data_IF_974921721223
#
_entry.id   IF_974921721223
#
_cell.length_a   1.000
_cell.length_b   1.000
_cell.length_c   1.000
_cell.angle_alpha   90.00
_cell.angle_beta   90.00
_cell.angle_gamma   90.00
#
_symmetry.space_group_name_H-M   'P 1'
#
loop_
_entity.id
_entity.type
_entity.pdbx_description
1 polymer ?
#
# COMPACT_ATOMS: atom_id res chain seq x y z
N UNK A 1 -32.84 30.64 55.16
CA UNK A 1 -32.08 31.13 53.93
C UNK A 1 -31.06 30.78 53.29
N UNK A 2 -30.69 29.29 52.72
CA UNK A 2 -29.20 29.55 52.04
C UNK A 2 -29.59 28.77 50.43
N UNK A 3 -29.96 29.37 49.45
CA UNK A 3 -29.72 29.71 47.93
C UNK A 3 -29.44 30.67 47.13
N UNK A 4 -28.08 30.25 47.17
CA UNK A 4 -27.47 31.25 46.06
C UNK A 4 -25.98 30.94 46.08
N UNK A 5 -25.63 29.94 46.43
CA UNK A 5 -24.08 29.61 46.99
C UNK A 5 -23.99 28.56 45.69
N UNK A 6 -24.75 27.88 45.18
CA UNK A 6 -23.68 26.86 44.48
C UNK A 6 -24.37 26.79 43.29
N UNK A 7 -24.76 27.98 42.46
CA UNK A 7 -25.41 28.33 40.82
C UNK A 7 -24.10 29.02 40.10
N UNK A 8 -22.69 29.04 40.96
CA UNK A 8 -22.07 30.28 40.52
C UNK A 8 -20.24 29.29 39.87
N UNK A 9 -20.48 27.93 40.88
CA UNK A 9 -19.35 27.10 40.02
C UNK A 9 -19.10 26.12 38.90
N UNK A 10 -20.23 26.12 37.73
CA UNK A 10 -20.63 25.73 36.76
C UNK A 10 -19.81 26.69 35.79
N UNK A 11 -20.07 27.67 35.84
CA UNK A 11 -19.44 28.83 34.71
C UNK A 11 -17.87 28.99 34.52
N UNK A 12 -17.15 28.73 35.43
CA UNK A 12 -15.51 28.82 35.00
C UNK A 12 -14.66 27.58 34.58
N UNK A 13 -14.59 26.45 33.66
CA UNK A 13 -14.93 25.82 33.26
C UNK A 13 -14.58 25.34 31.86
N UNK A 14 -14.71 27.15 30.88
CA UNK A 14 -14.62 26.77 29.88
C UNK A 14 -14.02 28.11 29.42
N UNK A 15 -12.54 28.16 29.85
CA UNK A 15 -11.84 29.19 29.17
C UNK A 15 -10.12 28.76 29.28
N UNK A 16 -10.42 27.68 28.83
CA UNK A 16 -8.61 27.64 28.59
C UNK A 16 -8.96 26.91 26.70
N UNK A 17 -9.00 28.30 26.27
CA UNK A 17 -8.77 27.63 24.70
C UNK A 17 -7.28 28.14 24.77
N UNK A 18 -7.08 27.20 24.80
CA UNK A 18 -5.08 27.11 24.59
C UNK A 18 -5.71 27.14 23.14
N UNK A 19 -5.09 28.67 22.87
CA UNK A 19 -4.47 28.39 21.04
C UNK A 19 -3.40 27.58 20.70
N UNK A 20 -4.03 26.12 20.76
CA UNK A 20 -3.01 25.82 20.50
C UNK A 20 -2.35 25.39 18.30
N UNK A 21 -1.78 26.96 18.30
CA UNK A 21 -1.90 26.98 17.00
C UNK A 21 -0.10 25.98 16.94
N UNK A 22 -0.41 25.07 16.38
CA UNK A 22 0.63 24.21 15.94
C UNK A 22 0.90 24.77 14.54
N UNK A 23 2.25 25.13 14.95
CA UNK A 23 3.03 25.81 13.64
C UNK A 23 3.26 24.57 12.96
N UNK A 24 2.00 24.96 11.58
CA UNK A 24 2.21 24.11 10.83
C UNK A 24 3.59 24.79 9.46
N UNK A 25 4.64 24.07 9.56
CA UNK A 25 5.55 23.62 8.88
C UNK A 25 5.00 23.91 7.40
N UNK A 26 5.20 25.04 7.29
CA UNK A 26 4.19 25.75 5.42
C UNK A 26 5.25 24.30 4.82
N UNK A 27 4.31 23.52 4.51
CA UNK A 27 4.30 22.25 3.16
C UNK A 27 3.89 23.08 1.31
N UNK A 28 5.27 23.63 1.60
CA UNK A 28 5.63 23.95 0.10
C UNK A 28 5.26 22.76 -1.02
N UNK A 29 4.22 22.90 -1.66
CA UNK A 29 4.05 21.77 -2.31
C UNK A 29 4.92 21.43 -3.39
N UNK A 30 5.51 20.15 -3.77
CA UNK A 30 6.86 20.02 -4.37
C UNK A 30 6.51 20.03 -5.84
N UNK A 31 5.28 20.22 -6.52
CA UNK A 31 4.89 20.63 -7.94
C UNK A 31 4.35 22.10 -7.66
N UNK A 32 5.00 22.74 -8.78
CA UNK A 32 4.26 24.56 -9.24
C UNK A 32 3.06 24.34 -9.73
N UNK A 33 2.05 25.33 -8.87
CA UNK A 33 0.82 25.18 -8.98
C UNK A 33 -0.49 24.00 -8.14
N UNK A 34 0.13 23.32 -7.48
CA UNK A 34 -0.74 22.56 -6.75
C UNK A 34 -0.99 23.28 -5.01
N UNK A 35 -1.37 22.18 -4.15
CA UNK A 35 -1.60 23.22 -2.54
C UNK A 35 -1.58 21.68 -2.37
N UNK A 36 -1.17 21.74 -0.87
CA UNK A 36 -1.32 20.63 -0.07
C UNK A 36 -2.18 20.99 1.16
N UNK A 37 -3.45 20.05 0.69
CA UNK A 37 -5.01 19.88 1.31
C UNK A 37 -4.26 19.11 2.79
N UNK A 38 -4.61 19.57 4.36
CA UNK A 38 -4.91 18.85 5.11
C UNK A 38 -6.01 17.52 5.06
N UNK A 39 -5.62 16.24 5.09
CA UNK A 39 -6.62 15.32 4.98
C UNK A 39 -8.05 15.59 6.50
N UNK A 40 -9.19 15.45 6.18
CA UNK A 40 -9.89 15.07 7.46
C UNK A 40 -10.66 14.05 7.04
N UNK A 41 -10.92 13.29 8.67
CA UNK A 41 -11.35 11.76 8.72
C UNK A 41 -12.56 11.87 9.53
N UNK A 42 -13.35 10.99 9.49
CA UNK A 42 -14.64 11.17 10.57
C UNK A 42 -14.85 9.33 10.63
N UNK A 43 -15.26 9.29 11.94
CA UNK A 43 -15.07 8.18 12.64
C UNK A 43 -16.71 7.80 13.28
N UNK A 44 -17.25 6.65 13.00
CA UNK A 44 -18.57 6.53 13.95
C UNK A 44 -18.16 5.73 14.93
N UNK A 45 -17.77 6.18 16.16
CA UNK A 45 -17.15 5.42 17.37
C UNK A 45 -18.65 5.27 18.41
N UNK A 46 -19.56 6.55 18.78
CA UNK A 46 -20.67 5.84 19.58
C UNK A 46 -21.73 5.95 18.95
N UNK A 47 -22.07 4.77 19.01
CA UNK A 47 -23.95 4.57 18.58
C UNK A 47 -24.97 5.58 18.87
N UNK A 48 -25.13 6.37 18.05
CA UNK A 48 -26.42 7.33 17.76
C UNK A 48 -25.54 8.89 18.57
N UNK A 49 -24.13 9.08 18.64
CA UNK A 49 -23.53 10.72 18.28
C UNK A 49 -23.23 10.65 17.01
N UNK A 50 -22.84 12.11 16.87
CA UNK A 50 -22.24 12.95 15.71
C UNK A 50 -20.84 12.00 15.42
N UNK A 51 -20.68 11.77 14.43
CA UNK A 51 -18.99 11.48 13.48
C UNK A 51 -18.14 12.43 14.54
N UNK A 52 -17.41 11.69 14.70
CA UNK A 52 -16.00 12.20 15.29
C UNK A 52 -14.87 12.80 14.43
N UNK A 53 -14.47 14.06 13.78
CA UNK A 53 -13.59 14.67 12.60
C UNK A 53 -12.16 14.39 13.14
N UNK A 54 -11.43 14.21 12.69
CA UNK A 54 -10.06 14.67 12.33
C UNK A 54 -9.32 14.79 11.80
N UNK A 55 -8.29 16.00 12.23
CA UNK A 55 -7.79 16.07 11.08
C UNK A 55 -6.08 16.15 10.94
N UNK A 56 -5.43 15.72 9.72
CA UNK A 56 -3.90 15.73 9.74
C UNK A 56 -3.23 14.30 9.28
N UNK A 57 -2.56 13.75 9.14
CA UNK A 57 -1.84 12.48 8.51
C UNK A 57 -2.36 11.48 9.05
N UNK A 58 -2.35 10.27 8.79
CA UNK A 58 -2.84 9.25 9.07
C UNK A 58 -1.84 8.46 10.36
N UNK A 59 -0.83 8.96 10.74
CA UNK A 59 0.01 8.83 12.19
C UNK A 59 -0.91 9.34 12.88
N UNK A 60 -0.98 11.07 12.86
CA UNK A 60 -1.28 11.69 13.68
C UNK A 60 -3.12 11.06 14.29
N UNK A 61 -3.45 11.53 13.26
CA UNK A 61 -4.88 10.71 13.71
C UNK A 61 -4.75 9.24 14.59
N UNK A 62 -4.12 8.69 13.92
CA UNK A 62 -3.67 7.42 14.43
C UNK A 62 -3.43 7.37 16.20
N UNK A 63 -2.73 8.73 16.36
CA UNK A 63 -2.53 8.90 17.78
C UNK A 63 -3.09 9.70 18.96
N UNK A 64 -4.27 10.55 17.81
CA UNK A 64 -5.11 10.91 19.00
C UNK A 64 -6.42 10.01 18.68
N UNK A 65 -6.63 9.00 17.74
CA UNK A 65 -7.32 8.32 18.06
C UNK A 65 -7.11 7.12 19.38
N UNK A 66 -5.73 7.04 19.30
CA UNK A 66 -5.35 6.12 20.48
C UNK A 66 -5.32 6.79 21.79
N UNK A 67 -4.94 7.85 21.55
CA UNK A 67 -5.57 8.99 23.34
C UNK A 67 -6.89 8.89 23.45
N UNK A 68 -7.91 9.67 22.65
CA UNK A 68 -9.13 9.82 23.54
C UNK A 68 -10.05 8.38 23.17
N UNK A 69 -9.61 7.61 22.03
CA UNK A 69 -10.76 6.38 22.34
C UNK A 69 -9.83 5.21 22.31
N UNK A 70 -9.00 4.50 23.22
CA UNK A 70 -8.49 3.90 23.17
C UNK A 70 -9.04 2.24 22.86
N UNK A 71 -10.32 1.85 23.73
CA UNK A 71 -11.23 0.79 23.32
C UNK A 71 -11.06 0.82 22.09
N UNK A 72 -11.55 1.95 21.21
CA UNK A 72 -11.94 1.27 19.96
C UNK A 72 -10.79 1.18 18.96
N UNK A 73 -9.81 1.79 19.35
CA UNK A 73 -7.89 1.70 18.58
C UNK A 73 -7.59 0.27 19.04
N UNK A 74 -7.74 -0.41 20.50
CA UNK A 74 -7.38 -1.77 20.54
C UNK A 74 -8.24 -2.75 19.73
N UNK A 75 -9.08 -2.41 19.48
CA UNK A 75 -10.89 -3.38 18.46
C UNK A 75 -9.84 -3.18 17.40
N UNK A 76 -9.70 -1.86 16.82
CA UNK A 76 -8.97 -1.47 15.77
C UNK A 76 -7.87 -2.30 15.40
N UNK A 77 -7.11 -2.63 16.05
CA UNK A 77 -5.83 -3.27 16.09
C UNK A 77 -6.21 -4.63 16.02
N UNK A 78 -6.90 -5.16 16.96
CA UNK A 78 -7.42 -6.81 17.07
C UNK A 78 -7.62 -7.10 15.56
N UNK A 79 -8.75 -6.50 14.84
CA UNK A 79 -9.20 -6.73 13.52
C UNK A 79 -7.92 -6.74 12.57
N UNK A 80 -6.68 -5.77 12.52
CA UNK A 80 -6.03 -5.67 11.46
C UNK A 80 -5.14 -6.84 11.74
N UNK A 81 -4.70 -7.76 13.04
CA UNK A 81 -3.76 -8.63 13.78
C UNK A 81 -4.59 -9.90 13.21
N UNK A 82 -5.79 -9.35 13.38
CA UNK A 82 -6.71 -10.97 12.74
C UNK A 82 -6.45 -11.15 11.18
N UNK A 83 -6.97 -10.58 10.58
CA UNK A 83 -6.82 -9.91 9.09
C UNK A 83 -5.13 -10.89 9.06
N UNK A 84 -4.18 -9.82 9.31
CA UNK A 84 -2.57 -10.27 9.04
C UNK A 84 -2.46 -11.68 9.26
N UNK A 85 -3.10 -12.51 10.57
CA UNK A 85 -2.66 -14.02 10.86
C UNK A 85 -3.61 -14.99 10.20
N UNK A 86 -4.92 -14.22 9.42
CA UNK A 86 -5.65 -15.21 8.54
C UNK A 86 -5.07 -15.51 7.13
N UNK A 87 -4.39 -14.09 6.94
CA UNK A 87 -3.30 -13.80 5.77
C UNK A 87 -2.36 -14.79 5.80
N UNK A 88 -1.12 -15.04 6.95
CA UNK A 88 -0.25 -15.88 7.08
C UNK A 88 -0.05 -17.22 6.96
N UNK A 89 -1.74 -17.39 7.87
CA UNK A 89 -2.42 -19.15 7.65
C UNK A 89 -2.85 -19.40 6.40
N UNK A 90 -3.15 -18.68 5.57
CA UNK A 90 -3.38 -18.91 3.99
C UNK A 90 -2.38 -19.71 3.18
N UNK A 91 -0.83 -19.06 3.97
CA UNK A 91 -0.01 -18.89 2.50
C UNK A 91 0.35 -20.74 2.97
N UNK A 92 -0.21 -21.39 2.41
CA UNK A 92 0.18 -22.81 2.17
C UNK A 92 -1.08 -23.50 1.16
N UNK A 93 -0.91 -23.55 0.15
CA UNK A 93 -1.98 -24.39 -1.14
C UNK A 93 -3.30 -23.68 -1.35
N UNK A 94 -3.20 -22.46 -2.03
CA UNK A 94 -3.97 -22.26 -2.91
C UNK A 94 -3.31 -21.38 -4.17
N UNK A 95 -2.82 -21.81 -5.09
CA UNK A 95 -2.20 -21.11 -6.22
C UNK A 95 -3.17 -20.24 -7.34
N UNK A 96 -4.42 -19.88 -7.67
CA UNK A 96 -5.50 -19.16 -8.02
C UNK A 96 -5.64 -17.50 -7.46
N UNK A 97 -5.05 -17.39 -6.23
CA UNK A 97 -4.89 -16.05 -6.40
C UNK A 97 -3.56 -15.35 -6.73
N UNK A 98 -3.06 -14.52 -8.08
CA UNK A 98 -1.85 -13.58 -8.69
C UNK A 98 -1.15 -12.62 -7.33
N UNK A 99 -0.75 -13.50 -5.92
CA UNK A 99 0.09 -13.19 -5.04
C UNK A 99 0.83 -12.13 -5.88
N UNK A 100 0.80 -10.77 -5.13
CA UNK A 100 2.05 -9.86 -5.74
C UNK A 100 3.39 -10.55 -5.71
N UNK A 101 3.99 -11.10 -6.68
CA UNK A 101 5.87 -11.37 -6.66
C UNK A 101 6.39 -10.76 -5.91
N UNK A 102 6.65 -11.45 -4.79
CA UNK A 102 7.96 -10.98 -3.85
C UNK A 102 9.03 -11.05 -4.52
N UNK A 103 9.35 -9.98 -5.01
CA UNK A 103 11.03 -9.58 -6.11
C UNK A 103 11.83 -10.09 -5.16
N UNK A 104 12.10 -10.51 -3.89
CA UNK A 104 13.47 -10.94 -3.12
C UNK A 104 13.87 -12.25 -2.99
N UNK A 105 12.64 -12.89 -3.07
CA UNK A 105 13.46 -14.73 -2.91
C UNK A 105 13.70 -15.21 -3.77
N UNK A 106 15.30 -15.24 -3.73
CA UNK A 106 16.42 -15.57 -4.23
C UNK A 106 16.45 -16.78 -3.45
N UNK A 107 16.17 -17.98 -4.39
CA UNK A 107 16.27 -19.71 -3.93
C UNK A 107 16.94 -20.06 -5.09
N UNK A 108 18.33 -20.45 -4.22
CA UNK A 108 18.93 -21.40 -5.30
C UNK A 108 18.49 -22.04 -6.15
N UNK A 109 17.85 -22.10 -7.04
CA UNK A 109 17.72 -23.57 -8.42
C UNK A 109 18.55 -23.82 -9.01
N UNK A 110 18.72 -25.21 -8.90
CA UNK A 110 19.31 -26.12 -9.58
C UNK A 110 18.90 -26.74 -10.77
N UNK A 111 19.84 -26.39 -12.38
CA UNK A 111 18.43 -26.87 -13.10
C UNK A 111 18.77 -28.63 -13.57
N UNK A 112 18.27 -29.13 -14.26
CA UNK A 112 18.54 -30.23 -14.43
C UNK A 112 19.08 -30.24 -15.91
N UNK A 113 18.95 -29.76 -16.42
CA UNK A 113 19.59 -29.39 -17.77
C UNK A 113 19.77 -28.04 -18.21
N UNK A 114 20.72 -27.75 -18.78
CA UNK A 114 20.54 -26.60 -19.79
C UNK A 114 19.66 -26.64 -20.99
N UNK A 115 19.45 -28.02 -21.73
CA UNK A 115 18.47 -28.03 -22.60
C UNK A 115 17.12 -27.26 -22.25
N UNK A 116 16.31 -27.51 -21.15
CA UNK A 116 15.19 -27.20 -20.32
C UNK A 116 15.12 -25.39 -21.23
N UNK A 117 16.42 -24.74 -20.93
CA UNK A 117 16.61 -23.21 -21.20
C UNK A 117 16.78 -22.80 -22.82
N UNK A 118 17.26 -23.81 -23.53
CA UNK A 118 18.02 -24.06 -25.15
C UNK A 118 16.38 -24.49 -25.87
N UNK A 119 15.28 -25.07 -25.62
CA UNK A 119 14.67 -25.74 -26.37
C UNK A 119 13.35 -24.52 -25.31
N UNK A 120 13.09 -23.98 -24.44
CA UNK A 120 11.82 -22.94 -24.22
C UNK A 120 12.56 -21.58 -24.84
N UNK A 121 13.88 -21.01 -25.42
CA UNK A 121 14.51 -20.27 -25.93
C UNK A 121 14.44 -20.52 -27.28
N UNK A 122 13.83 -21.68 -27.73
CA UNK A 122 13.92 -21.67 -29.39
C UNK A 122 12.32 -21.84 -29.90
N UNK A 123 11.39 -22.21 -28.54
CA UNK A 123 10.04 -21.86 -28.75
C UNK A 123 9.31 -20.54 -28.58
N UNK A 124 10.21 -19.47 -28.34
CA UNK A 124 10.06 -18.23 -27.83
C UNK A 124 10.51 -17.55 -29.34
N UNK A 125 11.76 -17.84 -30.03
CA UNK A 125 12.15 -17.61 -31.75
C UNK A 125 11.01 -18.23 -32.19
N UNK A 126 10.74 -18.92 -32.20
CA UNK A 126 9.57 -20.01 -33.16
C UNK A 126 8.16 -19.13 -33.58
N UNK A 127 7.64 -19.00 -31.78
CA UNK A 127 6.81 -18.28 -31.71
C UNK A 127 6.26 -16.39 -31.70
N UNK A 128 7.38 -16.60 -31.00
CA UNK A 128 7.21 -15.02 -31.00
C UNK A 128 8.28 -13.58 -32.11
N UNK A 129 8.75 -14.47 -32.98
CA UNK A 129 9.36 -13.63 -34.10
C UNK A 129 8.56 -12.41 -34.53
N UNK A 130 9.07 -11.20 -34.26
CA UNK A 130 7.99 -9.89 -34.60
C UNK A 130 8.88 -9.10 -35.84
N UNK A 131 8.33 -8.85 -36.95
CA UNK A 131 8.95 -7.95 -38.05
C UNK A 131 8.45 -6.53 -37.60
N UNK A 132 9.63 -5.65 -37.50
CA UNK A 132 9.61 -4.36 -37.03
C UNK A 132 10.10 -3.90 -38.24
N UNK A 133 9.55 -3.13 -38.90
CA UNK A 133 9.44 -1.81 -39.79
C UNK A 133 9.63 -0.74 -38.93
N UNK A 134 10.55 0.09 -38.87
CA UNK A 134 10.78 1.58 -38.05
C UNK A 134 10.79 2.98 -39.07
N UNK A 135 11.24 2.16 -40.61
CA UNK A 135 11.61 3.51 -41.47
C UNK A 135 12.94 3.28 -41.77
N UNK A 136 13.62 3.06 -41.36
CA UNK A 136 15.50 3.31 -41.71
C UNK A 136 15.65 1.33 -42.13
N UNK A 137 17.01 1.55 -42.41
CA UNK A 137 17.38 0.53 -42.89
C UNK A 137 17.80 -0.72 -41.99
N UNK A 138 17.76 -0.39 -40.46
CA UNK A 138 17.82 -1.31 -39.25
C UNK A 138 16.41 -2.15 -39.30
N UNK A 139 15.49 -2.36 -40.33
CA UNK A 139 13.70 -2.88 -40.28
C UNK A 139 14.69 -4.58 -40.16
N UNK A 140 13.67 -4.68 -39.38
CA UNK A 140 14.78 -6.59 -38.70
C UNK A 140 13.88 -7.37 -38.31
N UNK A 141 14.17 -8.54 -37.91
CA UNK A 141 13.09 -9.70 -36.80
C UNK A 141 13.90 -9.62 -35.89
N UNK A 142 12.82 -9.20 -34.68
CA UNK A 142 13.26 -9.38 -33.32
C UNK A 142 12.29 -10.73 -32.79
N UNK A 143 13.17 -10.78 -31.72
CA UNK A 143 12.64 -11.80 -30.91
C UNK A 143 12.68 -11.18 -29.10
N UNK A 144 11.20 -11.01 -28.28
CA UNK A 144 11.42 -11.01 -27.30
C UNK A 144 10.08 -11.57 -26.96
N UNK A 145 10.13 -12.70 -25.34
CA UNK A 145 9.43 -13.40 -25.08
C UNK A 145 9.59 -14.01 -24.09
N UNK A 146 8.76 -14.34 -23.16
CA UNK A 146 8.94 -15.14 -22.03
C UNK A 146 8.19 -16.81 -22.15
N UNK A 147 8.67 -17.62 -21.43
CA UNK A 147 8.04 -18.84 -21.39
C UNK A 147 8.37 -19.56 -20.22
N UNK A 148 6.88 -20.14 -19.42
CA UNK A 148 6.98 -20.84 -18.51
C UNK A 148 7.71 -22.66 -18.19
N UNK A 149 8.25 -22.90 -17.55
CA UNK A 149 8.35 -24.03 -17.98
C UNK A 149 7.66 -24.78 -16.86
N UNK A 150 7.50 -26.31 -16.58
CA UNK A 150 6.74 -27.26 -14.87
C UNK A 150 7.44 -26.97 -14.20
N UNK A 151 9.40 -26.58 -13.92
CA UNK A 151 9.80 -26.87 -13.34
C UNK A 151 10.22 -25.54 -12.42
N UNK A 152 9.12 -25.08 -12.51
CA UNK A 152 8.85 -23.25 -11.98
C UNK A 152 9.96 -22.49 -12.68
N UNK A 153 10.61 -22.49 -13.72
CA UNK A 153 11.30 -21.51 -14.00
C UNK A 153 10.82 -20.85 -15.19
N UNK A 154 11.05 -19.69 -15.21
CA UNK A 154 10.51 -18.59 -16.32
C UNK A 154 11.83 -18.26 -16.97
N UNK A 155 11.93 -18.52 -18.38
CA UNK A 155 12.98 -18.50 -19.21
C UNK A 155 12.57 -17.16 -20.07
N UNK A 156 13.56 -16.27 -20.52
CA UNK A 156 12.96 -14.68 -20.74
C UNK A 156 13.93 -14.23 -22.04
N UNK A 157 13.60 -14.35 -23.17
CA UNK A 157 14.56 -13.53 -24.25
C UNK A 157 14.14 -12.05 -24.29
N UNK A 158 14.96 -11.12 -24.02
CA UNK A 158 14.85 -9.69 -24.17
C UNK A 158 16.40 -9.74 -26.03
N UNK A 159 15.50 -8.64 -26.57
CA UNK A 159 15.98 -8.18 -27.69
C UNK A 159 17.38 -7.36 -27.27
N UNK A 160 18.47 -7.64 -27.68
CA UNK A 160 20.04 -7.03 -27.45
C UNK A 160 20.52 -6.73 -28.87
N UNK A 161 21.54 -5.29 -29.01
CA UNK A 161 22.33 -5.13 -29.76
C UNK A 161 23.46 -6.21 -29.35
N UNK A 162 23.68 -6.98 -30.76
CA UNK A 162 24.45 -7.88 -30.36
C UNK A 162 25.97 -7.24 -31.23
#
# INVERSE_FOLDING_TARGET
>A
MLSQAVLSLVVMVNLALAANSSLVASIEPPIEGFEVQEASWEFDIIEGQQPIVFNGTVEEVWTQLNEEYPEYAAEALDRINNYIDGYNTRSDSDTDVLDKRDHNNSHVVELGSFSNIADAAQLIVDSCRQWFFDGSLDSGWYVNGQRFHNDRINVIVRGSNC
#
